data_IF_795288657191
#
_entry.id   IF_795288657191
#
_cell.length_a   1.000
_cell.length_b   1.000
_cell.length_c   1.000
_cell.angle_alpha   90.00
_cell.angle_beta   90.00
_cell.angle_gamma   90.00
#
_symmetry.space_group_name_H-M   'P 1'
#
loop_
_entity.id
_entity.type
_entity.pdbx_description
1 polymer ?
#
# COMPACT_ATOMS: atom_id res chain seq x y z
N UNK A 1 -1.99 -11.71 -22.21
CA UNK A 1 -2.74 -11.83 -20.79
C UNK A 1 -2.24 -11.03 -20.15
N UNK A 2 -2.43 -10.16 -19.29
CA UNK A 2 -0.87 -9.44 -17.77
C UNK A 2 -1.88 -10.40 -17.09
N UNK A 3 -0.40 -10.68 -16.05
CA UNK A 3 -1.02 -11.50 -15.27
C UNK A 3 -1.80 -11.18 -13.75
N UNK A 4 -2.28 -11.46 -12.61
CA UNK A 4 -2.78 -10.91 -12.05
C UNK A 4 -1.90 -10.43 -11.14
N UNK A 5 -1.31 -9.45 -10.36
CA UNK A 5 -0.15 -9.23 -9.45
C UNK A 5 -1.21 -9.09 -8.24
N UNK A 6 -0.55 -9.52 -7.25
CA UNK A 6 -1.17 -9.90 -5.98
C UNK A 6 -0.51 -9.48 -4.73
N UNK A 7 -0.86 -9.18 -3.79
CA UNK A 7 -0.25 -9.31 -2.59
C UNK A 7 0.00 -11.19 -2.24
N UNK A 8 1.55 -10.64 -1.79
CA UNK A 8 1.96 -12.29 -1.79
C UNK A 8 2.76 -13.28 -2.55
N UNK A 9 2.13 -12.85 -4.04
CA UNK A 9 2.19 -13.70 -4.65
C UNK A 9 3.43 -14.48 -5.02
N UNK A 10 3.58 -15.82 -5.62
CA UNK A 10 4.71 -16.73 -5.56
C UNK A 10 5.95 -16.02 -6.78
N UNK A 11 6.97 -16.47 -6.45
CA UNK A 11 8.34 -15.90 -7.44
C UNK A 11 7.70 -16.51 -8.58
N UNK A 12 6.93 -17.46 -9.06
CA UNK A 12 6.58 -17.69 -10.07
C UNK A 12 6.23 -16.70 -11.05
N UNK A 13 4.54 -15.54 -10.38
CA UNK A 13 3.91 -15.05 -10.65
C UNK A 13 4.90 -13.97 -10.87
N UNK A 14 5.31 -12.99 -10.19
CA UNK A 14 5.77 -11.91 -10.23
C UNK A 14 7.21 -12.06 -11.08
N UNK A 15 7.26 -13.55 -11.74
CA UNK A 15 8.26 -13.59 -12.80
C UNK A 15 7.94 -13.84 -13.98
N UNK A 16 6.08 -14.11 -14.18
CA UNK A 16 5.76 -13.40 -15.35
C UNK A 16 5.27 -12.48 -15.68
N UNK A 17 5.56 -11.37 -14.47
CA UNK A 17 5.25 -9.98 -14.65
C UNK A 17 6.49 -9.47 -15.47
N UNK A 18 7.34 -10.09 -15.06
CA UNK A 18 8.77 -9.40 -15.64
C UNK A 18 8.97 -9.66 -17.31
N UNK A 19 8.38 -11.09 -17.28
CA UNK A 19 8.33 -11.67 -19.19
C UNK A 19 7.33 -10.63 -19.87
N UNK A 20 6.34 -10.68 -18.84
CA UNK A 20 5.03 -10.08 -19.49
C UNK A 20 5.74 -8.42 -19.87
N UNK A 21 6.42 -7.82 -18.96
CA UNK A 21 7.10 -6.49 -19.31
C UNK A 21 8.37 -6.65 -20.59
N UNK A 22 9.02 -7.78 -20.28
CA UNK A 22 10.19 -8.09 -21.45
C UNK A 22 9.47 -8.52 -22.69
N UNK A 23 8.07 -7.71 -23.30
CA UNK A 23 7.50 -8.32 -24.34
C UNK A 23 8.73 -8.30 -25.83
N UNK A 24 9.63 -8.07 -25.30
CA UNK A 24 10.92 -8.15 -27.00
C UNK A 24 11.69 -9.50 -25.99
N UNK A 25 11.57 -10.13 -25.45
CA UNK A 25 12.37 -11.17 -24.83
C UNK A 25 13.98 -11.19 -24.53
N UNK A 26 14.15 -9.71 -24.39
CA UNK A 26 15.59 -9.63 -23.99
C UNK A 26 16.08 -9.85 -23.05
N UNK A 27 15.46 -10.02 -21.71
CA UNK A 27 16.00 -10.61 -20.49
C UNK A 27 16.25 -9.75 -19.13
N UNK A 28 16.29 -8.02 -19.99
CA UNK A 28 16.60 -6.90 -19.43
C UNK A 28 15.49 -5.44 -19.76
N UNK A 29 14.89 -5.09 -19.04
CA UNK A 29 15.04 -3.84 -18.95
C UNK A 29 15.11 -2.67 -18.88
N UNK A 30 15.14 -1.58 -19.88
CA UNK A 30 15.47 -0.32 -19.63
C UNK A 30 14.71 0.05 -18.42
N UNK A 31 15.25 0.84 -17.66
CA UNK A 31 14.78 1.13 -16.00
C UNK A 31 13.47 2.55 -16.74
N UNK A 32 13.53 3.19 -17.34
CA UNK A 32 12.70 4.18 -17.96
C UNK A 32 11.64 3.08 -18.19
N UNK A 33 11.34 1.89 -19.02
CA UNK A 33 10.49 0.94 -19.34
C UNK A 33 9.87 0.49 -18.42
N UNK A 34 10.92 0.15 -17.72
CA UNK A 34 10.51 -0.88 -16.02
C UNK A 34 9.71 0.04 -15.29
N UNK A 35 10.11 1.34 -14.96
CA UNK A 35 9.28 2.41 -14.15
C UNK A 35 8.14 2.54 -14.88
N UNK A 36 7.62 3.05 -15.92
CA UNK A 36 6.63 2.75 -17.02
C UNK A 36 5.75 1.91 -16.69
N UNK A 37 5.73 0.71 -16.96
CA UNK A 37 5.34 -0.76 -16.94
C UNK A 37 4.64 -0.95 -15.47
N UNK A 38 5.58 -0.60 -14.62
CA UNK A 38 5.32 -0.76 -12.99
C UNK A 38 3.89 -0.10 -12.59
N UNK A 39 4.43 1.22 -12.68
CA UNK A 39 3.67 2.74 -12.27
C UNK A 39 2.22 2.58 -13.12
N UNK A 40 2.44 1.81 -14.65
CA UNK A 40 1.22 1.77 -15.22
C UNK A 40 -0.08 0.43 -14.54
N UNK A 41 1.13 -0.86 -14.23
CA UNK A 41 0.47 -1.87 -13.52
C UNK A 41 -0.58 -1.31 -12.23
N UNK A 42 0.56 -0.62 -11.09
CA UNK A 42 -0.29 -0.01 -10.02
C UNK A 42 -1.58 0.91 -10.13
N UNK A 43 -1.26 1.35 -11.19
CA UNK A 43 -2.27 2.47 -11.88
C UNK A 43 -3.65 1.40 -12.02
N UNK A 44 -3.31 0.60 -12.41
CA UNK A 44 -4.40 -0.55 -13.16
C UNK A 44 -4.94 -1.41 -11.71
N UNK A 45 -3.79 -1.62 -10.72
CA UNK A 45 -4.27 -2.18 -9.60
C UNK A 45 -4.88 -1.48 -8.52
N UNK A 46 -4.99 -0.14 -8.71
CA UNK A 46 -5.52 0.62 -7.86
C UNK A 46 -7.36 0.84 -7.97
N UNK A 47 -7.58 0.40 -9.17
CA UNK A 47 -9.13 0.36 -9.73
C UNK A 47 -9.24 2.00 -10.37
N UNK A 48 -10.41 1.78 -10.71
CA UNK A 48 -11.07 3.57 -11.76
C UNK A 48 -11.76 4.23 -10.20
N UNK A 49 -11.98 3.77 -9.19
CA UNK A 49 -12.77 4.43 -8.17
C UNK A 49 -11.70 5.90 -7.38
N UNK A 50 -10.14 5.00 -7.60
CA UNK A 50 -9.21 5.95 -6.71
C UNK A 50 -8.67 6.99 -7.56
N UNK A 51 -8.54 8.37 -7.35
CA UNK A 51 -8.34 9.64 -7.93
C UNK A 51 -6.68 9.37 -8.60
N UNK A 52 -6.64 10.45 -9.26
CA UNK A 52 -5.24 10.01 -10.39
C UNK A 52 -4.24 10.77 -9.54
N UNK A 53 -4.50 12.01 -8.71
CA UNK A 53 -3.51 12.39 -8.03
C UNK A 53 -2.70 10.94 -6.55
N UNK A 54 -3.69 10.55 -6.16
CA UNK A 54 -3.56 9.51 -5.56
C UNK A 54 -2.89 8.51 -5.84
N UNK A 55 -3.14 8.10 -7.48
CA UNK A 55 -2.46 6.76 -8.02
C UNK A 55 -1.46 6.89 -8.33
N UNK A 56 -0.90 9.09 -8.90
CA UNK A 56 0.45 8.99 -9.12
C UNK A 56 1.31 8.93 -7.57
N UNK A 57 0.49 9.81 -5.92
CA UNK A 57 1.90 9.45 -4.76
C UNK A 57 2.14 8.26 -4.87
N UNK A 58 1.38 7.01 -4.60
CA UNK A 58 1.23 5.69 -4.53
C UNK A 58 2.72 5.18 -5.19
N UNK A 59 2.44 5.46 -6.86
CA UNK A 59 3.25 5.56 -7.82
C UNK A 59 4.70 5.53 -7.40
N UNK A 60 4.72 6.75 -6.87
CA UNK A 60 6.22 7.29 -6.53
C UNK A 60 6.95 7.20 -5.48
N UNK A 61 5.80 7.01 -4.53
CA UNK A 61 6.29 6.32 -3.49
C UNK A 61 6.60 5.66 -3.45
N UNK A 62 6.01 4.44 -4.13
CA UNK A 62 6.54 2.77 -4.35
C UNK A 62 8.23 3.02 -5.02
N UNK A 63 8.45 3.79 -6.02
CA UNK A 63 9.33 4.15 -6.84
C UNK A 63 10.49 4.70 -6.25
N UNK A 64 10.27 5.55 -5.21
CA UNK A 64 10.93 6.25 -4.29
C UNK A 64 12.06 5.40 -3.33
N UNK A 65 10.91 4.20 -2.36
CA UNK A 65 11.32 3.50 -1.76
C UNK A 65 12.04 2.13 -2.06
N UNK A 66 11.74 2.21 -3.31
CA UNK A 66 12.74 0.81 -4.29
C UNK A 66 14.22 1.58 -4.88
N UNK A 67 14.31 2.43 -4.32
CA UNK A 67 15.57 2.78 -5.02
C UNK A 67 15.59 3.03 -5.85
N UNK A 68 15.05 3.83 -6.55
CA UNK A 68 15.38 4.23 -8.43
C UNK A 68 16.09 5.45 -8.58
N UNK A 69 16.73 5.10 -8.33
CA UNK A 69 17.79 6.68 -8.78
C UNK A 69 18.64 6.62 -9.80
N UNK A 70 19.59 5.53 -10.46
CA UNK A 70 20.52 5.48 -11.38
C UNK A 70 20.21 4.82 -12.54
N UNK A 71 20.55 5.67 -13.65
CA UNK A 71 19.91 4.98 -15.04
C UNK A 71 20.87 3.69 -15.17
N UNK A 72 19.89 2.27 -15.94
CA UNK A 72 20.48 1.25 -15.66
C UNK A 72 19.37 0.14 -16.51
N UNK A 73 19.59 -1.08 -16.87
CA UNK A 73 18.98 -2.25 -17.34
C UNK A 73 18.20 -2.82 -15.90
N UNK A 74 17.45 -2.94 -15.42
CA UNK A 74 16.60 -4.36 -14.79
C UNK A 74 16.96 -5.70 -15.50
N UNK A 75 17.51 -6.68 -14.52
CA UNK A 75 17.98 -8.09 -15.75
C UNK A 75 16.13 -8.47 -14.60
N UNK A 76 16.64 -9.67 -14.95
CA UNK A 76 15.23 -11.18 -14.15
C UNK A 76 15.67 -11.06 -12.90
N UNK A 77 17.12 -11.11 -12.93
CA UNK A 77 18.15 -11.33 -11.57
C UNK A 77 17.56 -10.29 -10.56
N UNK A 78 17.54 -9.21 -10.87
CA UNK A 78 17.49 -7.66 -10.43
C UNK A 78 16.25 -7.41 -9.91
N UNK A 79 15.50 -7.38 -10.33
CA UNK A 79 13.65 -7.68 -10.75
C UNK A 79 13.17 -8.79 -8.88
N UNK A 80 13.92 -9.57 -9.56
CA UNK A 80 13.25 -10.42 -7.76
C UNK A 80 14.12 -10.11 -6.74
N UNK A 81 15.59 -9.79 -6.41
CA UNK A 81 15.79 -9.75 -5.65
C UNK A 81 15.44 -8.36 -5.15
N UNK A 82 15.62 -7.03 -6.04
CA UNK A 82 15.61 -5.81 -5.56
C UNK A 82 13.87 -5.23 -5.46
N UNK A 83 13.04 -5.80 -6.57
CA UNK A 83 11.63 -5.51 -6.40
C UNK A 83 11.00 -6.54 -6.25
N UNK A 84 10.83 -7.79 -6.31
CA UNK A 84 9.66 -8.62 -6.02
C UNK A 84 9.43 -8.57 -4.72
N UNK A 85 10.32 -8.25 -3.37
CA UNK A 85 9.93 -8.27 -2.08
C UNK A 85 8.84 -6.78 -1.75
N UNK A 86 9.32 -5.62 -2.69
CA UNK A 86 8.88 -4.19 -2.34
C UNK A 86 7.18 -4.80 -2.84
N UNK A 87 7.40 -5.32 -3.83
CA UNK A 87 5.99 -5.64 -4.95
C UNK A 87 5.28 -6.72 -3.86
N UNK A 88 5.53 -7.80 -3.58
CA UNK A 88 4.89 -8.38 -2.42
C UNK A 88 4.18 -7.78 -1.57
N UNK A 89 4.94 -7.18 -0.61
CA UNK A 89 4.64 -6.50 0.29
C UNK A 89 3.45 -5.16 -0.15
N UNK A 90 3.52 -4.85 -1.06
CA UNK A 90 2.44 -3.35 -1.86
C UNK A 90 1.55 -3.36 -2.32
N UNK A 91 1.63 -4.88 -2.92
CA UNK A 91 0.37 -5.13 -3.91
C UNK A 91 -0.83 -5.05 -2.98
N UNK A 92 -2.23 -4.82 -4.00
CA UNK A 92 -3.71 -5.14 -3.33
C UNK A 92 -3.34 -6.82 -3.20
N UNK A 93 -4.16 -7.13 -2.03
CA UNK A 93 -4.56 -8.25 -1.85
C UNK A 93 -5.73 -8.56 -2.86
N UNK A 94 -5.55 -10.07 -2.83
CA UNK A 94 -6.48 -10.69 -3.74
C UNK A 94 -8.35 -10.72 -3.18
N UNK A 95 -8.73 -10.68 -4.48
CA UNK A 95 -10.63 -10.20 -3.57
C UNK A 95 -10.74 -11.43 -2.63
N UNK A 96 -10.19 -11.44 -1.53
CA UNK A 96 -10.99 -12.65 -0.69
C UNK A 96 -11.93 -13.97 -1.24
N UNK A 97 -11.53 -15.15 -1.68
CA UNK A 97 -11.93 -16.34 -1.64
C UNK A 97 -12.89 -16.01 0.16
N UNK A 98 -14.04 -16.29 -0.20
CA UNK A 98 -14.44 -16.23 1.25
C UNK A 98 -14.61 -17.54 1.88
N UNK A 99 -13.49 -17.91 2.22
CA UNK A 99 -13.31 -19.08 3.15
C UNK A 99 -13.54 -18.69 4.62
N UNK A 100 -14.20 -18.93 5.53
CA UNK A 100 -14.53 -18.80 6.43
C UNK A 100 -14.16 -20.22 7.69
N UNK A 101 -13.26 -19.61 8.91
CA UNK A 101 -13.35 -20.04 9.83
C UNK A 101 -12.45 -19.62 10.58
N UNK A 102 -13.10 -19.48 11.83
CA UNK A 102 -12.14 -18.77 13.18
C UNK A 102 -10.69 -19.25 14.12
N UNK A 103 -10.49 -18.14 14.66
CA UNK A 103 -9.57 -18.55 15.73
C UNK A 103 -10.07 -17.56 16.96
N UNK A 104 -10.76 -18.34 17.70
CA UNK A 104 -10.97 -17.42 19.20
C UNK A 104 -9.11 -17.20 20.27
N UNK A 105 -9.08 -16.31 20.51
CA UNK A 105 -7.83 -15.78 21.24
C UNK A 105 -7.45 -14.55 21.28
N UNK A 106 -7.96 -13.96 22.35
CA UNK A 106 -7.54 -12.47 23.00
C UNK A 106 -5.82 -12.24 22.72
N UNK A 107 -5.80 -12.12 20.70
CA UNK A 107 -4.51 -11.59 20.80
C UNK A 107 -4.48 -10.11 20.66
N UNK A 108 -3.65 -9.28 21.24
CA UNK A 108 -3.13 -8.05 21.06
C UNK A 108 -2.69 -7.84 19.69
N UNK A 109 -3.05 -6.90 18.79
CA UNK A 109 -2.70 -6.46 18.03
C UNK A 109 -1.78 -5.05 17.86
N UNK A 110 -0.57 -5.29 17.51
CA UNK A 110 0.44 -4.57 17.10
C UNK A 110 -0.08 -3.74 15.90
N UNK A 111 -0.07 -2.26 15.73
CA UNK A 111 -0.26 -1.80 14.55
C UNK A 111 0.61 -0.65 14.62
N UNK A 112 1.51 -0.55 12.97
CA UNK A 112 2.17 0.30 12.88
C UNK A 112 1.85 1.46 12.35
N UNK A 113 1.44 2.74 12.51
CA UNK A 113 1.27 3.64 12.44
C UNK A 113 2.01 4.66 11.33
N UNK A 114 1.87 5.46 9.99
CA UNK A 114 2.92 6.02 9.84
C UNK A 114 2.58 7.45 9.68
N UNK A 115 3.58 8.24 9.63
CA UNK A 115 2.83 9.83 9.81
C UNK A 115 4.12 10.02 8.53
N UNK A 116 3.21 10.48 7.13
CA UNK A 116 4.49 11.24 6.21
C UNK A 116 4.56 12.34 6.40
N UNK A 117 3.63 13.07 6.71
CA UNK A 117 4.18 14.68 7.29
C UNK A 117 5.00 14.66 8.53
N UNK A 118 5.37 13.90 9.33
CA UNK A 118 6.53 13.68 10.21
C UNK A 118 7.57 12.83 9.35
N UNK A 119 7.56 12.09 8.99
CA UNK A 119 8.39 10.99 8.43
C UNK A 119 8.85 9.86 9.85
N UNK A 120 7.31 9.80 10.31
CA UNK A 120 7.42 8.63 12.24
C UNK A 120 6.59 7.74 11.65
N UNK A 121 7.14 6.84 12.22
CA UNK A 121 6.76 5.05 12.95
C UNK A 121 6.54 5.45 14.48
N UNK A 122 4.83 4.55 14.13
CA UNK A 122 4.31 4.76 15.67
C UNK A 122 3.52 3.31 15.46
N UNK A 123 4.20 2.71 17.01
CA UNK A 123 3.60 1.02 16.84
C UNK A 123 2.23 1.62 18.23
N UNK A 124 1.06 1.20 17.84
CA UNK A 124 0.13 1.32 18.45
C UNK A 124 -0.36 0.15 18.68
N UNK A 125 -0.23 -0.12 20.22
CA UNK A 125 -0.74 -1.92 20.61
C UNK A 125 -2.67 -2.20 20.87
N UNK A 126 -3.46 -2.23 20.28
CA UNK A 126 -5.02 -2.45 20.47
C UNK A 126 -5.31 -3.54 20.32
N UNK A 127 -6.51 -3.81 21.84
CA UNK A 127 -6.95 -4.84 22.14
C UNK A 127 -7.75 -5.10 20.95
N UNK A 128 -7.79 -6.05 20.16
CA UNK A 128 -9.60 -6.71 19.57
C UNK A 128 -10.48 -6.71 19.73
N UNK A 129 -10.73 -6.70 21.08
CA UNK A 129 -12.13 -7.30 21.35
C UNK A 129 -12.90 -5.63 22.05
N UNK A 130 -12.38 -4.69 21.70
CA UNK A 130 -12.82 -3.37 22.53
C UNK A 130 -12.61 -1.88 21.34
N UNK A 131 -11.87 -2.04 20.51
CA UNK A 131 -11.84 -1.11 19.39
C UNK A 131 -12.70 -1.32 17.86
N UNK A 132 -12.80 -0.07 17.73
CA UNK A 132 -13.52 1.09 16.47
C UNK A 132 -12.03 1.65 16.11
N UNK A 133 -11.72 1.68 14.77
CA UNK A 133 -10.75 2.38 14.45
C UNK A 133 -10.48 4.28 14.80
N UNK A 134 -12.18 4.73 15.11
CA UNK A 134 -12.31 5.78 15.80
C UNK A 134 -11.24 5.79 17.25
N UNK A 135 -11.23 4.82 17.71
CA UNK A 135 -10.02 4.88 19.34
C UNK A 135 -8.63 4.23 18.65
N UNK A 136 -8.29 3.81 17.45
CA UNK A 136 -6.97 3.73 16.96
C UNK A 136 -6.36 5.14 16.51
N UNK A 137 -7.77 6.24 15.54
CA UNK A 137 -7.41 7.57 15.49
C UNK A 137 -7.06 8.22 16.71
N UNK A 138 -7.92 8.25 17.55
CA UNK A 138 -7.83 9.13 18.59
C UNK A 138 -6.23 8.51 19.73
N UNK A 139 -5.72 7.54 19.64
CA UNK A 139 -4.58 7.15 20.34
C UNK A 139 -3.65 7.56 19.09
N UNK A 140 -3.69 7.71 17.90
CA UNK A 140 -2.72 8.25 17.17
C UNK A 140 -2.58 9.79 17.33
N UNK A 141 -3.93 10.38 17.16
CA UNK A 141 -3.57 11.98 17.23
C UNK A 141 -3.04 12.39 18.94
N UNK A 142 -3.31 11.78 19.73
CA UNK A 142 -2.52 12.00 20.98
C UNK A 142 -0.70 11.98 20.90
N UNK A 143 -0.43 10.85 19.70
CA UNK A 143 1.47 11.28 19.79
C UNK A 143 1.34 11.99 18.54
N UNK A 144 0.69 12.65 17.87
CA UNK A 144 0.35 13.97 16.55
C UNK A 144 -0.46 15.32 16.53
N UNK A 145 -0.69 15.91 17.92
CA UNK A 145 -1.70 16.43 18.29
C UNK A 145 -1.61 17.36 17.43
N UNK A 146 -0.78 18.03 16.44
CA UNK A 146 -0.45 19.23 15.61
C UNK A 146 -1.30 19.08 14.50
N UNK A 147 -1.58 17.14 14.39
CA UNK A 147 -1.95 17.39 12.47
C UNK A 147 -3.26 16.71 12.59
N UNK A 148 -4.29 16.52 13.83
CA UNK A 148 -5.40 16.51 13.86
C UNK A 148 -6.22 17.69 13.63
N UNK A 149 -7.18 17.14 12.97
CA UNK A 149 -7.82 16.15 12.81
C UNK A 149 -6.71 14.97 11.70
N UNK A 150 -7.22 13.61 12.07
CA UNK A 150 -6.39 12.67 11.30
C UNK A 150 -7.24 11.53 10.61
N UNK A 151 -7.09 11.69 8.82
CA UNK A 151 -7.37 9.97 8.42
C UNK A 151 -6.36 9.09 8.09
N UNK A 152 -7.19 7.73 8.47
CA UNK A 152 -6.31 6.90 8.60
C UNK A 152 -6.72 6.16 7.72
N UNK A 153 -5.52 5.86 6.66
CA UNK A 153 -5.63 4.31 5.80
C UNK A 153 -4.73 3.15 6.01
N UNK A 154 -5.15 2.12 4.99
CA UNK A 154 -4.85 0.99 5.07
C UNK A 154 -4.41 0.58 3.52
N UNK A 155 -3.66 0.69 3.01
CA UNK A 155 -3.31 0.21 1.57
C UNK A 155 -4.43 0.85 0.65
N UNK A 156 -3.83 2.00 1.16
CA UNK A 156 -4.47 3.37 0.29
C UNK A 156 -6.10 3.30 0.54
N UNK A 157 -6.75 2.99 1.00
CA UNK A 157 -7.87 2.80 1.89
C UNK A 157 -8.11 3.36 2.79
N UNK A 158 -9.30 4.54 2.76
CA UNK A 158 -9.74 5.19 4.17
C UNK A 158 -10.01 4.33 5.02
N UNK A 159 -9.78 4.26 6.23
CA UNK A 159 -10.52 3.20 7.50
C UNK A 159 -11.80 4.10 8.19
N UNK A 160 -13.06 3.88 7.89
CA UNK A 160 -13.90 4.17 8.48
C UNK A 160 -13.77 4.15 9.93
N UNK A 161 -14.20 5.07 10.71
CA UNK A 161 -14.40 5.17 12.56
C UNK A 161 -15.45 4.20 12.54
N UNK A 162 -15.77 3.62 12.40
CA UNK A 162 -17.19 2.70 12.55
C UNK A 162 -16.57 1.01 12.24
N UNK A 163 -15.23 1.09 11.48
CA UNK A 163 -14.68 -0.53 11.29
C UNK A 163 -14.47 -1.03 12.20
N UNK A 164 -14.13 -1.74 12.82
CA UNK A 164 -14.04 -2.58 13.70
C UNK A 164 -12.89 -3.17 13.40
N UNK A 165 -11.79 -3.31 14.48
CA UNK A 165 -10.05 -3.41 14.38
C UNK A 165 -10.11 -4.95 13.75
N UNK A 166 -11.11 -5.59 14.68
CA UNK A 166 -10.86 -7.42 14.04
C UNK A 166 -11.38 -7.01 12.85
N UNK A 167 -11.63 -6.99 11.95
CA UNK A 167 -11.93 -6.99 10.49
C UNK A 167 -10.85 -6.40 9.68
N UNK A 168 -9.35 -6.02 10.57
CA UNK A 168 -8.55 -5.58 9.95
C UNK A 168 -7.19 -6.49 9.90
N UNK A 169 -7.26 -7.25 11.17
CA UNK A 169 -6.67 -8.45 11.44
C UNK A 169 -6.58 -9.34 10.26
N UNK A 170 -7.12 -9.50 9.57
CA UNK A 170 -6.71 -10.28 7.94
C UNK A 170 -5.80 -9.36 7.41
N UNK A 171 -5.96 -8.10 7.19
CA UNK A 171 -5.18 -6.98 6.02
C UNK A 171 -4.10 -6.91 7.01
N UNK A 172 -3.63 -6.66 8.22
CA UNK A 172 -2.68 -6.10 9.33
C UNK A 172 -1.72 -7.32 9.43
N UNK A 173 -1.82 -8.54 9.22
CA UNK A 173 -0.53 -9.75 8.77
C UNK A 173 0.19 -9.63 7.59
N UNK A 174 1.57 -9.29 7.90
CA UNK A 174 2.65 -9.28 7.05
C UNK A 174 3.50 -7.93 6.75
N UNK A 175 3.32 -6.70 7.99
CA UNK A 175 3.40 -5.66 8.02
C UNK A 175 3.32 -4.67 7.27
N UNK A 176 1.90 -4.62 7.60
CA UNK A 176 1.14 -3.34 6.77
C UNK A 176 1.41 -2.57 7.95
N UNK A 177 1.31 -1.48 7.32
CA UNK A 177 1.37 0.04 7.76
C UNK A 177 0.16 0.84 7.39
N UNK A 178 -0.48 1.22 8.53
CA UNK A 178 -1.58 2.55 8.27
C UNK A 178 -0.99 3.36 8.33
N UNK A 179 -1.38 4.48 7.41
CA UNK A 179 -0.95 5.57 6.91
C UNK A 179 -1.81 6.75 7.93
N UNK A 180 -1.05 7.60 9.04
CA UNK A 180 -2.46 8.64 9.34
C UNK A 180 -1.95 10.13 8.27
N UNK A 181 -2.94 10.86 7.88
CA UNK A 181 -2.74 11.89 6.75
C UNK A 181 -3.31 13.09 7.90
N UNK A 182 -3.38 14.44 7.77
CA UNK A 182 -4.16 15.37 8.51
C UNK A 182 -5.71 15.42 7.70
N UNK A 183 -6.60 16.03 8.04
CA UNK A 183 -7.58 16.18 7.17
C UNK A 183 -7.22 17.82 6.73
N UNK A 184 -7.09 18.11 5.36
CA UNK A 184 -6.75 19.16 5.12
C UNK A 184 -8.60 19.78 4.99
N UNK A 185 -7.94 21.38 5.62
CA UNK A 185 -9.51 22.24 5.98
C UNK A 185 -10.04 22.53 4.22
N UNK A 186 -10.61 22.11 3.56
CA UNK A 186 -11.32 22.58 3.09
C UNK A 186 -11.42 22.40 1.16
N UNK A 187 -10.27 21.02 0.80
CA UNK A 187 -10.60 21.41 -0.78
C UNK A 187 -11.68 21.22 -0.90
N UNK A 188 -13.03 22.26 -1.42
CA UNK A 188 -13.81 22.20 -2.18
C UNK A 188 -13.24 22.41 -3.48
N UNK A 189 -13.45 21.17 -4.23
CA UNK A 189 -13.39 21.25 -5.87
C UNK A 189 -13.22 22.57 -6.25
N UNK A 190 -11.55 22.63 -6.56
CA UNK A 190 -11.70 24.21 -7.84
C UNK A 190 -10.54 23.98 -8.46
N UNK A 191 -10.52 22.85 -8.76
CA UNK A 191 -9.57 22.86 -10.60
C UNK A 191 -10.35 23.79 -11.41
N UNK A 192 -10.28 24.85 -11.41
CA UNK A 192 -10.22 25.99 -12.70
C UNK A 192 -8.90 25.99 -13.26
N UNK A 193 -8.42 25.65 -14.50
CA UNK A 193 -7.66 25.63 -15.31
C UNK A 193 -7.84 26.61 -16.10
N UNK A 194 -7.26 27.79 -15.92
CA UNK A 194 -7.35 28.66 -17.33
C UNK A 194 -5.63 28.90 -17.71
#
# INVERSE_FOLDING_TARGET
>A
VAPNLRRGGSHEELLRWFEYWDATGSGALDLPDFRFALTWTLYRALGDTIDVATKETVSSLFLAEAGFADDGQVTRQDFLELFAPALRANMPEAPAEVEGQGAAGVSELEIAVHSPAEGLTLDVELRAEEGAVAALRREVALHWPKHAPLLLYLGGRLLEDSTAISELRGRLRGGAVVQALPEQPGAASSCAVS
#
